data_IF_401339709040
#
_entry.id   IF_401339709040
#
_cell.length_a   1.000
_cell.length_b   1.000
_cell.length_c   1.000
_cell.angle_alpha   90.00
_cell.angle_beta   90.00
_cell.angle_gamma   90.00
#
_symmetry.space_group_name_H-M   'P 1'
#
loop_
_entity.id
_entity.type
_entity.pdbx_description
1 polymer ?
#
# COMPACT_ATOMS: atom_id res chain seq x y z
N UNK A 1 4.23 -10.93 11.08
CA UNK A 1 2.96 -10.08 11.34
C UNK A 1 3.00 -8.53 11.07
N UNK A 2 4.08 -8.18 12.21
CA UNK A 2 4.23 -6.55 12.30
C UNK A 2 4.46 -6.01 10.67
N UNK A 3 4.65 -6.23 9.68
CA UNK A 3 4.94 -6.48 7.97
C UNK A 3 3.81 -6.00 7.46
N UNK A 4 2.72 -6.67 7.80
CA UNK A 4 1.46 -6.80 7.28
C UNK A 4 0.63 -5.46 7.70
N UNK A 5 0.77 -5.52 8.74
CA UNK A 5 0.30 -4.06 9.81
C UNK A 5 1.18 -2.76 8.93
N UNK A 6 2.24 -2.54 9.08
CA UNK A 6 2.75 -1.52 8.53
C UNK A 6 2.37 -1.54 6.86
N UNK A 7 1.83 -2.56 6.18
CA UNK A 7 1.68 -2.33 4.86
C UNK A 7 0.21 -1.13 4.70
N UNK A 8 -1.08 -2.22 5.23
CA UNK A 8 -1.92 -1.77 6.14
C UNK A 8 -2.14 -0.80 5.89
N UNK A 9 -1.23 -0.09 6.86
CA UNK A 9 -1.08 1.34 7.31
C UNK A 9 -0.90 2.19 5.86
N UNK A 10 0.24 2.05 4.97
CA UNK A 10 0.60 2.57 4.61
C UNK A 10 -0.32 2.75 2.91
N UNK A 11 -0.93 1.70 2.89
CA UNK A 11 -2.31 1.76 2.00
C UNK A 11 -3.27 2.74 2.29
N UNK A 12 -3.53 2.61 3.51
CA UNK A 12 -4.46 3.33 3.93
C UNK A 12 -4.19 5.10 4.01
N UNK A 13 -2.94 4.95 4.49
CA UNK A 13 -1.97 6.79 4.24
C UNK A 13 -2.15 6.91 2.68
N UNK A 14 -2.03 6.30 1.26
CA UNK A 14 -2.29 6.29 0.03
C UNK A 14 -4.06 6.86 -0.47
N UNK A 15 -4.92 5.74 0.01
CA UNK A 15 -6.18 6.09 0.22
C UNK A 15 -6.52 7.99 0.65
N UNK A 16 -6.08 8.06 1.93
CA UNK A 16 -6.62 9.29 2.80
C UNK A 16 -5.56 10.44 1.30
N UNK A 17 -4.26 10.16 1.06
CA UNK A 17 -3.47 11.07 0.21
C UNK A 17 -4.14 11.63 -1.39
N UNK A 18 -4.69 10.63 -1.26
CA UNK A 18 -5.28 10.79 -2.97
C UNK A 18 -6.72 10.92 -2.82
N UNK A 19 -7.62 10.86 -1.88
CA UNK A 19 -8.61 11.69 -1.34
C UNK A 19 -8.69 13.06 -1.37
N UNK A 20 -7.65 13.24 -0.27
CA UNK A 20 -7.17 14.71 -0.35
C UNK A 20 -6.94 15.26 -1.70
N UNK A 21 -6.31 14.80 -2.26
CA UNK A 21 -5.78 15.35 -3.80
C UNK A 21 -6.95 15.69 -4.61
N UNK A 22 -7.86 14.56 -4.70
CA UNK A 22 -9.31 14.47 -5.75
C UNK A 22 -10.12 16.05 -5.08
N UNK A 23 -10.56 16.37 -3.56
CA UNK A 23 -10.87 17.26 -3.18
C UNK A 23 -10.38 18.68 -3.60
N UNK A 24 -9.07 18.67 -3.54
CA UNK A 24 -7.96 19.91 -3.98
C UNK A 24 -8.73 20.38 -5.29
N UNK A 25 -8.78 18.98 -6.28
CA UNK A 25 -9.02 19.73 -7.71
C UNK A 25 -10.60 19.68 -8.27
N UNK A 26 -11.50 19.44 -7.17
CA UNK A 26 -12.76 19.86 -7.23
C UNK A 26 -13.25 21.06 -6.78
N UNK A 27 -12.71 21.74 -5.89
CA UNK A 27 -12.63 23.11 -5.39
C UNK A 27 -11.70 24.25 -6.46
N UNK A 28 -11.04 24.06 -7.51
CA UNK A 28 -10.72 24.65 -8.85
C UNK A 28 -11.81 24.88 -9.92
N UNK A 29 -12.51 23.91 -10.05
CA UNK A 29 -13.87 23.86 -11.11
C UNK A 29 -14.98 24.76 -10.64
N UNK A 30 -15.56 25.38 -9.73
CA UNK A 30 -16.51 26.49 -8.93
C UNK A 30 -15.84 27.62 -8.62
N UNK A 31 -15.38 28.11 -9.79
CA UNK A 31 -15.40 29.56 -9.85
C UNK A 31 -15.93 29.93 -11.37
N UNK A 32 -16.99 29.65 -11.88
CA UNK A 32 -17.25 29.73 -13.85
C UNK A 32 -18.48 29.77 -13.72
N UNK A 33 -19.86 30.71 -13.29
CA UNK A 33 -20.55 31.23 -14.31
C UNK A 33 -22.12 31.12 -13.25
N UNK A 34 -23.27 31.98 -13.27
CA UNK A 34 -24.25 32.31 -13.12
C UNK A 34 -25.26 32.69 -11.87
N UNK A 35 -24.79 33.62 -11.20
CA UNK A 35 -26.25 34.12 -11.21
C UNK A 35 -27.44 33.62 -11.74
N UNK A 36 -28.56 32.83 -11.51
CA UNK A 36 -29.97 33.45 -11.60
C UNK A 36 -30.90 32.63 -10.58
N UNK A 37 -31.59 33.22 -9.64
CA UNK A 37 -32.66 32.81 -8.62
C UNK A 37 -34.09 32.35 -10.22
N UNK A 38 -34.69 31.42 -9.77
CA UNK A 38 -35.87 31.37 -10.15
C UNK A 38 -36.41 30.17 -9.36
N UNK A 39 -37.22 30.56 -8.32
CA UNK A 39 -38.47 29.69 -7.60
C UNK A 39 -39.29 29.12 -8.58
N UNK A 40 -39.52 27.47 -8.52
CA UNK A 40 -40.83 27.41 -8.41
C UNK A 40 -41.29 26.11 -8.07
N UNK A 41 -42.24 26.14 -7.48
CA UNK A 41 -42.97 24.64 -6.56
C UNK A 41 -43.46 23.37 -7.68
N UNK A 42 -43.04 22.40 -7.42
CA UNK A 42 -44.72 21.06 -7.44
C UNK A 42 -44.78 20.21 -6.59
N UNK A 43 -45.50 19.65 -6.50
CA UNK A 43 -45.16 18.01 -5.52
C UNK A 43 -45.95 16.92 -6.60
N UNK A 44 -45.30 15.80 -6.91
CA UNK A 44 -46.10 14.65 -6.62
C UNK A 44 -45.40 13.61 -5.75
N UNK A 45 -46.39 12.47 -5.43
CA UNK A 45 -45.83 11.41 -4.84
C UNK A 45 -45.97 10.12 -5.76
N UNK A 46 -45.80 9.07 -4.90
CA UNK A 46 -46.33 7.06 -5.44
C UNK A 46 -45.32 6.78 -6.35
N UNK A 47 -44.54 6.03 -5.80
CA UNK A 47 -44.71 4.48 -5.04
C UNK A 47 -44.82 3.15 -6.30
N UNK A 48 -44.16 2.22 -5.82
CA UNK A 48 -44.36 0.91 -5.78
C UNK A 48 -44.66 -0.07 -6.78
N UNK A 49 -43.59 -1.04 -7.11
CA UNK A 49 -44.62 -2.54 -7.20
C UNK A 49 -44.19 -2.89 -8.68
N UNK A 50 -43.43 -3.82 -8.79
CA UNK A 50 -43.05 -5.42 -8.56
C UNK A 50 -44.25 -5.81 -9.85
N UNK A 51 -43.78 -7.17 -11.02
CA UNK A 51 -43.89 -8.62 -10.81
C UNK A 51 -43.33 -9.34 -11.35
N UNK A 52 -42.37 -10.29 -11.16
CA UNK A 52 -42.08 -11.98 -11.42
C UNK A 52 -42.62 -12.26 -12.98
N UNK A 53 -42.05 -13.21 -13.64
CA UNK A 53 -41.35 -14.95 -13.01
C UNK A 53 -41.72 -15.50 -14.27
N UNK A 54 -40.66 -16.63 -14.24
CA UNK A 54 -40.72 -17.73 -14.92
C UNK A 54 -39.55 -18.18 -16.36
N UNK A 55 -38.86 -19.35 -15.54
CA UNK A 55 -37.81 -20.19 -16.59
C UNK A 55 -38.51 -21.26 -17.61
N UNK A 56 -37.75 -22.86 -17.99
CA UNK A 56 -36.92 -23.26 -17.00
C UNK A 56 -36.02 -23.87 -17.86
N UNK A 57 -34.68 -24.92 -16.93
CA UNK A 57 -34.75 -26.23 -16.97
C UNK A 57 -33.34 -26.17 -18.34
N UNK A 58 -32.35 -27.34 -17.65
CA UNK A 58 -32.07 -28.11 -16.95
C UNK A 58 -30.28 -28.76 -18.15
N UNK A 59 -29.78 -29.23 -17.29
CA UNK A 59 -28.83 -30.79 -16.85
C UNK A 59 -28.47 -30.77 -16.14
N UNK A 60 -28.05 -31.91 -15.30
CA UNK A 60 -27.32 -32.99 -14.46
C UNK A 60 -26.27 -33.29 -14.86
N UNK A 61 -24.57 -33.75 -14.21
CA UNK A 61 -23.82 -34.57 -13.72
C UNK A 61 -22.92 -34.78 -13.44
N UNK A 62 -22.78 -35.26 -11.83
CA UNK A 62 -22.48 -36.37 -11.19
C UNK A 62 -20.91 -36.39 -11.21
N UNK A 63 -20.50 -36.89 -10.15
CA UNK A 63 -18.74 -37.35 -9.79
C UNK A 63 -18.39 -37.56 -8.50
N UNK A 64 -18.38 -37.93 -7.73
CA UNK A 64 -17.70 -38.44 -5.86
C UNK A 64 -16.33 -39.34 -6.43
N UNK A 65 -15.86 -38.93 -5.20
CA UNK A 65 -14.82 -39.90 -4.52
C UNK A 65 -13.63 -39.33 -3.79
N UNK A 66 -14.01 -39.18 -2.71
CA UNK A 66 -13.04 -40.08 -1.19
C UNK A 66 -11.85 -39.81 -1.28
N UNK A 67 -11.15 -39.18 0.01
CA UNK A 67 -10.25 -39.39 1.09
C UNK A 67 -8.92 -39.79 1.16
N UNK A 68 -7.96 -38.92 1.06
CA UNK A 68 -6.46 -38.85 2.54
C UNK A 68 -5.50 -40.55 2.50
N UNK A 69 -4.57 -40.42 2.80
CA UNK A 69 -2.95 -39.34 3.49
C UNK A 69 -1.65 -39.56 3.00
N UNK A 70 -0.88 -38.74 3.53
CA UNK A 70 0.85 -38.54 3.67
C UNK A 70 1.22 -39.65 2.71
N UNK A 71 2.86 -38.16 1.87
CA UNK A 71 4.15 -38.51 3.46
C UNK A 71 4.80 -37.18 2.26
N UNK A 72 5.28 -36.92 3.21
CA UNK A 72 6.88 -36.50 2.93
C UNK A 72 7.38 -35.45 2.15
N UNK A 73 8.20 -33.77 2.19
CA UNK A 73 9.29 -33.50 2.21
C UNK A 73 10.19 -33.20 0.78
N UNK A 74 10.11 -32.35 0.50
CA UNK A 74 11.33 -31.52 0.28
C UNK A 74 10.75 -30.40 -1.51
N UNK A 75 11.35 -29.15 -1.36
CA UNK A 75 11.64 -28.45 -2.31
C UNK A 75 10.93 -27.60 -3.08
N UNK A 76 10.67 -26.61 -2.45
CA UNK A 76 10.03 -25.15 -2.62
C UNK A 76 10.44 -24.11 -3.24
N UNK A 77 11.62 -24.69 -4.09
CA UNK A 77 12.04 -22.97 -4.66
C UNK A 77 12.66 -23.76 -6.30
N UNK A 78 11.44 -23.86 -7.31
CA UNK A 78 11.65 -23.83 -8.86
C UNK A 78 9.95 -23.53 -9.33
N UNK A 79 9.77 -22.60 -10.11
CA UNK A 79 8.59 -22.44 -10.53
C UNK A 79 7.83 -21.06 -10.59
N UNK A 80 8.77 -20.12 -10.54
CA UNK A 80 7.68 -18.82 -11.19
C UNK A 80 8.64 -18.37 -12.45
N UNK A 81 7.71 -19.80 -13.54
CA UNK A 81 7.92 -19.06 -14.53
C UNK A 81 6.12 -18.85 -15.24
N UNK A 82 5.50 -19.07 -14.82
CA UNK A 82 4.34 -19.19 -14.99
C UNK A 82 3.78 -17.05 -14.88
N UNK A 83 3.74 -16.54 -15.76
CA UNK A 83 3.21 -15.16 -15.78
C UNK A 83 2.09 -15.49 -16.06
N UNK A 84 0.73 -14.89 -15.11
CA UNK A 84 -0.57 -14.89 -15.78
C UNK A 84 -1.08 -13.75 -16.43
N UNK A 85 -1.07 -14.19 -17.70
CA UNK A 85 -1.84 -13.45 -18.75
C UNK A 85 -3.25 -13.43 -18.58
N UNK A 86 -3.77 -12.17 -18.06
CA UNK A 86 -5.33 -11.95 -18.38
C UNK A 86 -5.82 -10.88 -17.28
N UNK A 87 -6.32 -9.77 -17.78
CA UNK A 87 -7.02 -9.15 -18.91
C UNK A 87 -7.12 -7.41 -18.56
N UNK A 88 -6.95 -6.99 -19.68
CA UNK A 88 -7.10 -5.63 -19.69
C UNK A 88 -8.57 -4.64 -20.08
N UNK A 89 -8.84 -3.69 -19.41
CA UNK A 89 -10.26 -2.83 -19.51
C UNK A 89 -10.75 -2.49 -18.23
N UNK A 90 -10.73 -1.66 -17.97
CA UNK A 90 -11.46 0.26 -18.44
C UNK A 90 -10.67 1.36 -18.08
N UNK A 91 -9.84 1.94 -18.92
CA UNK A 91 -9.61 3.45 -19.00
C UNK A 91 -10.72 4.06 -19.22
N UNK A 92 -11.81 4.47 -18.26
CA UNK A 92 -13.00 5.08 -18.80
C UNK A 92 -12.82 6.66 -17.07
N UNK A 93 -11.61 7.25 -17.04
CA UNK A 93 -12.22 8.63 -16.13
C UNK A 93 -10.74 8.77 -15.82
N UNK A 94 -10.09 9.56 -16.07
CA UNK A 94 -8.77 9.97 -15.25
C UNK A 94 -8.72 10.08 -13.45
N UNK A 95 -9.18 8.92 -13.35
CA UNK A 95 -9.18 9.04 -11.79
C UNK A 95 -7.51 9.04 -11.60
N UNK A 96 -7.13 10.09 -10.37
CA UNK A 96 -5.98 10.35 -9.72
C UNK A 96 -5.82 8.95 -9.22
N UNK A 97 -4.18 8.40 -9.26
CA UNK A 97 -4.14 6.86 -9.14
C UNK A 97 -2.26 7.34 -8.42
N UNK A 98 -2.37 6.78 -6.83
CA UNK A 98 -0.27 6.36 -6.51
C UNK A 98 0.15 5.44 -7.74
N UNK A 99 1.72 6.28 -7.91
CA UNK A 99 2.10 5.46 -8.72
C UNK A 99 3.58 5.43 -8.05
N UNK A 100 4.02 5.59 -6.86
CA UNK A 100 5.36 6.00 -6.49
C UNK A 100 5.31 5.93 -4.85
N UNK A 101 5.63 5.11 -3.98
CA UNK A 101 5.83 5.07 -2.45
C UNK A 101 7.12 5.22 -2.11
N UNK A 102 7.71 5.96 -1.24
CA UNK A 102 8.96 5.92 -1.09
C UNK A 102 9.29 5.86 0.54
N UNK A 103 9.45 4.66 1.00
CA UNK A 103 9.87 4.53 2.34
C UNK A 103 11.24 4.55 2.57
N UNK A 104 11.72 5.07 3.82
CA UNK A 104 13.09 4.92 4.50
C UNK A 104 12.68 4.20 5.72
N UNK A 105 13.74 2.94 6.07
CA UNK A 105 13.68 1.91 6.60
C UNK A 105 15.37 1.79 7.26
N UNK A 106 15.03 2.27 8.92
CA UNK A 106 16.04 2.32 9.61
C UNK A 106 16.95 0.80 9.73
N UNK A 107 18.41 0.65 9.74
CA UNK A 107 18.40 -0.83 9.94
C UNK A 107 17.71 -1.35 11.66
N UNK A 108 18.09 -0.85 12.58
CA UNK A 108 17.24 -0.71 13.93
C UNK A 108 16.12 -0.76 13.96
N UNK A 109 15.17 0.01 12.81
CA UNK A 109 14.07 -0.23 12.86
C UNK A 109 13.15 -1.20 13.42
N UNK A 110 13.58 -2.82 12.99
CA UNK A 110 12.65 -3.87 13.38
C UNK A 110 11.89 -4.05 12.13
N UNK A 111 12.08 -3.44 11.18
CA UNK A 111 11.39 -3.80 10.06
C UNK A 111 12.06 -4.60 8.72
N UNK A 112 11.89 -5.83 8.41
CA UNK A 112 13.00 -6.27 7.52
C UNK A 112 12.21 -5.89 5.91
N UNK A 113 13.22 -5.19 5.27
CA UNK A 113 12.90 -5.00 3.71
C UNK A 113 12.43 -5.95 3.17
N UNK A 114 13.01 -6.88 3.13
CA UNK A 114 12.71 -8.27 1.84
C UNK A 114 10.71 -8.49 2.14
N UNK A 115 10.61 -8.92 3.72
CA UNK A 115 9.21 -9.45 4.20
C UNK A 115 8.10 -8.00 3.84
N UNK A 116 8.61 -6.62 4.12
CA UNK A 116 7.71 -5.49 3.95
C UNK A 116 7.47 -5.62 2.55
N UNK A 117 8.66 -5.53 1.58
CA UNK A 117 8.28 -5.87 -0.17
C UNK A 117 7.08 -6.95 -0.09
N UNK A 118 7.28 -8.13 -0.18
CA UNK A 118 6.68 -9.31 0.02
C UNK A 118 4.70 -8.75 0.06
N UNK A 119 4.98 -8.44 1.29
CA UNK A 119 3.78 -8.54 1.88
C UNK A 119 2.99 -7.49 1.18
N UNK A 120 3.58 -6.39 0.60
CA UNK A 120 2.77 -4.93 -0.25
C UNK A 120 2.92 -5.67 -1.97
N UNK A 121 3.36 -6.18 -2.03
CA UNK A 121 3.37 -7.07 -3.67
C UNK A 121 1.68 -7.81 -3.52
N UNK A 122 1.85 -8.38 -2.27
CA UNK A 122 0.14 -9.54 -2.32
C UNK A 122 -1.24 -8.37 -2.10
N UNK A 123 -0.77 -7.94 -0.84
CA UNK A 123 -1.79 -6.70 -0.52
C UNK A 123 -2.27 -5.69 -1.27
N UNK A 124 -1.11 -4.62 -2.37
CA UNK A 124 -1.82 -3.94 -3.53
C UNK A 124 -2.54 -4.22 -4.21
N UNK A 125 -2.70 -5.43 -4.27
CA UNK A 125 -3.61 -6.11 -5.31
C UNK A 125 -5.42 -4.92 -4.83
N UNK A 126 -5.77 -4.38 -5.70
CA UNK A 126 -7.37 -3.96 -5.34
C UNK A 126 -7.35 -3.04 -4.93
N UNK A 127 -6.19 -2.84 -4.45
CA UNK A 127 -6.35 -1.29 -3.12
C UNK A 127 -5.51 0.06 -4.22
N UNK A 128 -5.93 1.29 -4.10
CA UNK A 128 -5.15 2.63 -4.52
C UNK A 128 -3.76 2.53 -5.00
N UNK A 129 -2.97 1.49 -4.45
CA UNK A 129 -1.66 0.88 -4.74
C UNK A 129 -1.54 0.12 -5.87
N UNK A 130 -2.04 -0.43 -6.54
CA UNK A 130 -2.76 -1.94 -7.06
C UNK A 130 -1.07 -1.58 -8.43
N UNK A 131 -0.98 -0.29 -9.10
CA UNK A 131 -0.17 0.14 -9.95
C UNK A 131 0.60 0.46 -9.33
N UNK A 132 0.73 1.09 -8.27
CA UNK A 132 1.89 1.74 -7.57
C UNK A 132 3.51 0.52 -7.02
N UNK A 133 4.44 1.49 -7.09
CA UNK A 133 6.24 0.61 -7.23
C UNK A 133 6.24 1.68 -5.27
N UNK A 134 6.79 0.36 -4.45
CA UNK A 134 7.26 0.69 -3.44
C UNK A 134 8.58 0.68 -3.46
N UNK A 135 9.25 1.51 -3.36
CA UNK A 135 11.37 2.22 -3.79
C UNK A 135 11.36 1.78 -1.84
N UNK A 136 12.06 1.47 -1.37
CA UNK A 136 12.47 1.18 -0.03
C UNK A 136 14.09 1.61 -0.35
N UNK A 137 14.38 2.55 0.61
CA UNK A 137 15.59 3.43 1.08
C UNK A 137 15.97 3.14 2.59
N UNK A 138 16.87 1.83 2.24
CA UNK A 138 17.78 1.49 3.74
C UNK A 138 18.94 2.61 4.50
N UNK A 139 18.41 2.57 5.46
CA UNK A 139 19.64 3.73 6.29
C UNK A 139 20.47 3.02 7.41
N UNK A 140 21.23 3.50 7.31
CA UNK A 140 22.31 3.05 8.29
C UNK A 140 22.28 3.56 9.50
N UNK A 141 22.56 2.99 10.59
CA UNK A 141 22.65 3.79 11.61
C UNK A 141 23.29 4.75 12.54
N UNK A 142 22.95 6.08 12.50
CA UNK A 142 24.08 7.43 12.49
C UNK A 142 24.03 7.77 13.82
N UNK A 143 25.10 7.95 14.45
CA UNK A 143 25.11 8.70 15.28
C UNK A 143 26.01 9.59 15.60
N UNK A 144 25.86 10.11 16.56
CA UNK A 144 26.70 11.53 17.54
C UNK A 144 27.38 10.71 18.58
N UNK A 145 28.86 11.37 18.49
CA UNK A 145 29.28 11.47 20.32
C UNK A 145 28.97 12.03 20.61
N UNK A 146 28.91 12.25 22.29
CA UNK A 146 28.29 12.98 23.06
C UNK A 146 30.16 13.92 23.84
N UNK A 147 31.19 13.25 23.96
CA UNK A 147 32.68 13.36 24.31
C UNK A 147 33.56 14.16 23.22
N UNK A 148 33.45 13.74 21.93
CA UNK A 148 34.43 14.19 20.83
C UNK A 148 33.34 14.78 19.75
N UNK A 149 32.32 14.89 19.52
CA UNK A 149 31.75 15.42 18.53
C UNK A 149 31.50 14.74 17.24
N UNK A 150 31.90 14.05 17.56
CA UNK A 150 31.99 12.94 15.90
C UNK A 150 30.37 12.57 15.44
N UNK A 151 30.02 12.61 14.21
CA UNK A 151 28.69 12.47 13.48
C UNK A 151 28.86 11.49 12.19
N UNK A 152 28.67 10.15 12.69
CA UNK A 152 28.56 9.35 11.12
C UNK A 152 28.08 8.35 11.00
N UNK A 153 28.26 7.34 10.30
CA UNK A 153 27.56 6.22 9.93
C UNK A 153 28.15 5.08 10.86
N UNK A 154 27.09 4.42 11.79
CA UNK A 154 27.97 2.68 12.25
C UNK A 154 27.55 1.49 11.40
N UNK A 155 28.23 1.26 10.38
CA UNK A 155 28.07 0.00 9.51
C UNK A 155 27.91 -1.55 10.29
N UNK A 156 28.84 -1.59 11.19
CA UNK A 156 28.93 -2.64 12.40
C UNK A 156 28.06 -2.07 13.82
N UNK A 157 27.12 -3.33 14.39
CA UNK A 157 26.76 -3.13 16.00
C UNK A 157 27.74 -2.63 16.88
N UNK A 158 28.40 -1.84 16.68
CA UNK A 158 29.73 -1.50 17.62
C UNK A 158 29.62 -0.17 18.31
N UNK A 159 28.50 0.20 19.12
CA UNK A 159 28.35 0.97 20.00
C UNK A 159 29.32 1.91 20.66
N UNK A 160 30.23 2.00 19.82
CA UNK A 160 31.93 2.77 20.78
C UNK A 160 32.26 4.15 19.22
N UNK A 161 32.67 5.26 19.55
CA UNK A 161 32.76 5.97 18.85
C UNK A 161 34.17 5.65 18.00
N UNK A 162 34.48 5.83 16.32
CA UNK A 162 35.38 5.74 15.92
C UNK A 162 36.38 6.20 15.97
N UNK A 163 36.59 7.73 16.54
CA UNK A 163 37.63 8.34 17.19
C UNK A 163 38.10 8.12 18.39
N UNK A 164 37.13 8.52 19.58
CA UNK A 164 37.47 8.55 20.64
C UNK A 164 37.42 7.39 21.86
N UNK A 165 36.91 6.43 20.91
CA UNK A 165 36.44 4.89 21.57
C UNK A 165 35.35 5.16 22.78
N UNK A 166 34.53 6.42 23.38
CA UNK A 166 33.86 6.28 24.30
C UNK A 166 32.67 5.82 24.05
N UNK A 167 31.71 5.01 24.85
CA UNK A 167 30.73 4.55 24.70
C UNK A 167 29.61 5.52 24.79
N UNK A 168 29.67 7.02 25.38
CA UNK A 168 28.47 7.57 25.42
C UNK A 168 28.71 8.27 23.41
N UNK A 169 27.66 7.24 22.97
CA UNK A 169 27.34 8.14 21.66
C UNK A 169 25.34 8.19 21.82
N UNK A 170 25.15 8.62 20.89
CA UNK A 170 23.52 8.81 20.58
C UNK A 170 23.18 8.73 19.23
N UNK A 171 22.31 7.37 19.11
CA UNK A 171 21.48 7.16 18.11
C UNK A 171 21.05 8.73 17.56
N UNK A 172 21.21 9.06 15.97
CA UNK A 172 20.01 10.56 15.22
C UNK A 172 19.60 10.31 14.45
N UNK A 173 19.50 9.05 13.84
CA UNK A 173 19.13 7.97 12.62
C UNK A 173 18.86 6.94 12.66
N UNK A 174 18.42 5.83 11.47
CA UNK A 174 18.68 4.74 11.38
C UNK A 174 17.91 3.39 12.16
N UNK A 175 16.93 4.15 13.38
CA UNK A 175 16.41 3.65 14.11
C UNK A 175 14.86 3.47 14.11
N UNK A 176 14.38 4.51 13.01
CA UNK A 176 12.69 4.45 12.47
C UNK A 176 13.02 3.84 11.22
N UNK A 177 11.48 3.79 10.95
CA UNK A 177 10.82 3.30 9.52
C UNK A 177 9.63 4.90 9.10
N UNK A 178 10.00 5.44 7.70
CA UNK A 178 9.50 6.88 7.94
C UNK A 178 9.09 6.57 6.11
N UNK A 179 7.67 7.02 6.07
CA UNK A 179 6.91 7.24 4.78
C UNK A 179 7.51 8.91 4.02
N UNK A 180 8.42 8.65 3.26
CA UNK A 180 9.00 9.86 2.92
C UNK A 180 8.13 10.66 1.77
N UNK A 181 7.86 10.39 0.65
CA UNK A 181 7.24 10.85 -0.09
C UNK A 181 6.14 9.50 -1.11
N UNK A 182 5.11 10.93 -1.65
CA UNK A 182 4.08 9.69 -2.38
C UNK A 182 3.89 10.59 -3.78
N UNK A 183 4.11 9.93 -4.59
CA UNK A 183 4.10 10.56 -6.41
C UNK A 183 3.00 10.09 -6.31
N UNK A 184 1.34 10.95 -7.05
CA UNK A 184 0.47 10.79 -7.67
C UNK A 184 -0.17 11.28 -9.06
N UNK A 185 -0.24 10.49 -10.22
CA UNK A 185 -0.89 10.70 -11.22
C UNK A 185 -2.19 12.12 -11.39
#
# INVERSE_FOLDING_TARGET
MHELSIVADLVALCEKALNAEKAKKKGAAEQGGKNSCDIADTANENTNSANTNIGPKNTENTGVADTNPNDKSGDFYKNLDAKPQASYDTFSSKSPQIRELHVKIGRLSGVEAHYLQNCYEVFRAGTVCENADLIIHTQEIVVKCKNCGFSGDLTQNDFFCPHCKSSEISVIDGEDMYLMRLVIE
#
